data_IF_635207553458
#
_entry.id   IF_635207553458
#
_cell.length_a   1.000
_cell.length_b   1.000
_cell.length_c   1.000
_cell.angle_alpha   90.00
_cell.angle_beta   90.00
_cell.angle_gamma   90.00
#
_symmetry.space_group_name_H-M   'P 1'
#
loop_
_entity.id
_entity.type
_entity.pdbx_description
1 polymer ?
#
# COMPACT_ATOMS: atom_id res chain seq x y z
N UNK A 1 11.71 -8.82 3.38
CA UNK A 1 12.34 -8.97 1.95
C UNK A 1 13.10 -7.88 1.09
N UNK A 2 13.93 -7.56 0.37
CA UNK A 2 14.91 -6.67 0.07
C UNK A 2 15.82 -7.21 0.52
N UNK A 3 17.18 -6.31 0.03
CA UNK A 3 18.61 -6.52 0.70
C UNK A 3 18.44 -5.16 1.09
N UNK A 4 20.02 -4.91 1.62
CA UNK A 4 20.59 -3.24 2.18
C UNK A 4 20.52 -2.86 0.55
N UNK A 5 19.88 -1.45 0.73
CA UNK A 5 19.72 -0.71 -0.51
C UNK A 5 19.30 -1.34 -2.15
N UNK A 6 18.29 -2.23 -1.47
CA UNK A 6 17.37 -3.00 -2.56
C UNK A 6 16.10 -3.23 -2.07
N UNK A 7 15.41 -2.78 -2.02
CA UNK A 7 14.28 -2.57 -1.42
C UNK A 7 12.80 -3.59 -1.88
N UNK A 8 12.03 -4.08 -1.60
CA UNK A 8 11.53 -5.23 -2.38
C UNK A 8 9.96 -5.45 -1.62
N UNK A 9 9.23 -4.94 -1.83
CA UNK A 9 7.19 -4.63 -1.27
C UNK A 9 6.41 -5.76 -1.77
N UNK A 10 5.70 -6.13 -0.84
CA UNK A 10 4.86 -6.81 -1.37
C UNK A 10 3.37 -6.02 -0.95
N UNK A 11 2.71 -5.94 -1.63
CA UNK A 11 0.98 -5.25 -1.71
C UNK A 11 0.07 -6.47 -0.98
N UNK A 12 -0.11 -6.55 0.13
CA UNK A 12 -0.83 -7.32 0.93
C UNK A 12 -1.92 -7.06 1.53
N UNK A 13 -3.02 -7.79 1.38
CA UNK A 13 -4.43 -7.60 2.43
C UNK A 13 -3.83 -8.24 3.78
N UNK A 14 -3.92 -7.41 5.20
CA UNK A 14 -3.75 -7.66 6.24
C UNK A 14 -4.85 -6.67 7.25
N UNK A 15 -4.88 -7.10 8.59
CA UNK A 15 -5.29 -6.18 9.34
C UNK A 15 -4.65 -5.38 10.04
N UNK A 16 -5.12 -3.97 10.05
CA UNK A 16 -4.57 -2.71 10.42
C UNK A 16 -3.89 -3.36 12.28
N UNK A 17 -4.06 -4.25 12.92
CA UNK A 17 -3.29 -4.64 13.82
C UNK A 17 -2.38 -5.58 13.45
N UNK A 18 -2.15 -6.65 12.41
CA UNK A 18 -1.40 -7.11 12.00
C UNK A 18 -0.10 -6.54 12.17
N UNK A 19 1.29 -7.29 12.74
CA UNK A 19 2.30 -6.69 12.34
C UNK A 19 2.93 -6.25 10.76
N UNK A 20 3.69 -5.27 10.88
CA UNK A 20 4.14 -5.32 9.14
C UNK A 20 4.38 -6.12 8.12
N UNK A 21 5.37 -7.22 8.89
CA UNK A 21 5.95 -8.51 8.36
C UNK A 21 5.54 -9.53 8.65
N UNK A 22 4.25 -9.78 9.28
CA UNK A 22 3.40 -10.72 9.46
C UNK A 22 2.66 -11.69 9.10
N UNK A 23 1.29 -12.28 9.79
CA UNK A 23 0.13 -12.37 9.38
C UNK A 23 -0.61 -11.67 8.24
N UNK A 24 -0.98 -12.24 7.17
CA UNK A 24 -1.59 -11.22 5.97
C UNK A 24 -2.72 -12.17 5.73
N UNK A 25 -3.80 -11.60 4.93
CA UNK A 25 -5.14 -12.53 4.34
C UNK A 25 -4.53 -13.39 3.02
N UNK A 26 -4.23 -12.11 2.73
CA UNK A 26 -4.19 -11.91 0.87
C UNK A 26 -2.66 -11.73 0.58
N UNK A 27 -1.98 -12.08 -0.70
CA UNK A 27 -0.80 -11.36 -1.20
C UNK A 27 -1.70 -11.07 -2.74
N UNK A 28 -1.85 -9.95 -2.69
CA UNK A 28 -2.63 -8.84 -3.92
C UNK A 28 -1.19 -9.10 -5.30
N UNK A 29 -0.16 -8.34 -4.33
CA UNK A 29 1.15 -8.47 -5.47
C UNK A 29 2.40 -7.80 -5.10
N UNK A 30 3.28 -7.46 -5.91
CA UNK A 30 4.83 -6.69 -5.46
C UNK A 30 4.79 -5.68 -6.19
N UNK A 31 5.77 -4.94 -5.50
CA UNK A 31 6.38 -3.46 -5.86
C UNK A 31 7.85 -3.53 -5.39
N UNK A 32 8.66 -3.17 -6.61
CA UNK A 32 9.72 -3.32 -6.86
C UNK A 32 10.48 -1.78 -7.71
N UNK A 33 10.53 -1.35 -6.65
CA UNK A 33 11.09 0.43 -7.17
C UNK A 33 12.57 0.65 -7.77
N UNK A 34 13.32 -0.73 -7.41
CA UNK A 34 14.59 -0.71 -7.77
C UNK A 34 15.23 -0.90 -9.36
N UNK A 35 13.99 -1.41 -10.09
CA UNK A 35 14.01 -1.59 -11.65
C UNK A 35 13.91 -0.06 -11.93
N UNK A 36 14.43 0.59 -13.30
CA UNK A 36 13.76 1.30 -13.99
C UNK A 36 13.48 0.93 -15.30
N UNK A 37 11.90 1.14 -15.65
CA UNK A 37 10.89 1.14 -15.06
C UNK A 37 10.70 0.76 -13.84
N UNK A 38 9.93 0.95 -12.58
CA UNK A 38 9.55 0.66 -11.24
C UNK A 38 8.24 -0.40 -11.71
N UNK A 39 8.60 -2.44 -11.37
CA UNK A 39 8.21 -2.98 -11.63
C UNK A 39 6.95 -3.15 -10.37
N UNK A 40 5.52 -2.75 -11.15
CA UNK A 40 4.68 -3.07 -9.99
C UNK A 40 3.53 -4.27 -10.79
N UNK A 41 3.58 -5.42 -10.41
CA UNK A 41 2.52 -6.25 -10.49
C UNK A 41 1.72 -6.91 -9.64
N UNK A 42 0.35 -6.35 -9.89
CA UNK A 42 -0.45 -6.32 -8.66
C UNK A 42 -2.19 -7.12 -9.88
N UNK A 43 -2.53 -7.69 -8.97
CA UNK A 43 -3.88 -8.75 -9.46
C UNK A 43 -5.03 -7.78 -9.12
N UNK A 44 -5.44 -6.94 -10.59
CA UNK A 44 -6.72 -6.03 -10.82
C UNK A 44 -7.76 -6.98 -10.26
N UNK A 45 -8.00 -8.21 -10.27
CA UNK A 45 -9.15 -9.01 -10.25
C UNK A 45 -9.40 -9.07 -8.55
N UNK A 46 -8.72 -9.82 -7.99
CA UNK A 46 -8.62 -9.48 -6.32
C UNK A 46 -8.64 -8.16 -5.68
N UNK A 47 -7.91 -7.63 -6.47
CA UNK A 47 -7.81 -5.30 -5.74
C UNK A 47 -9.44 -5.17 -6.21
N UNK A 48 -9.84 -5.49 -7.24
CA UNK A 48 -11.43 -5.16 -7.16
C UNK A 48 -12.28 -5.78 -6.47
N UNK A 49 -12.22 -6.82 -5.94
CA UNK A 49 -13.06 -7.76 -4.88
C UNK A 49 -12.65 -7.31 -3.95
N UNK A 50 -11.35 -6.79 -3.10
CA UNK A 50 -11.20 -6.38 -1.75
C UNK A 50 -11.98 -4.94 -1.39
N UNK A 51 -11.55 -4.35 -2.56
CA UNK A 51 -11.85 -3.08 -2.45
C UNK A 51 -13.09 -2.70 -2.26
N UNK A 52 -14.48 -3.95 -3.23
CA UNK A 52 -15.60 -4.28 -2.72
C UNK A 52 -16.31 -4.41 -1.74
N UNK A 53 -15.17 -4.82 -1.08
CA UNK A 53 -15.39 -5.58 0.48
C UNK A 53 -15.10 -4.62 1.46
N UNK A 54 -14.73 -3.93 1.00
CA UNK A 54 -14.58 -2.60 2.04
C UNK A 54 -12.87 -2.29 2.59
N UNK A 55 -11.88 -2.88 1.48
CA UNK A 55 -10.44 -2.94 2.40
C UNK A 55 -10.27 -1.52 1.97
N UNK A 56 -9.42 -0.61 2.99
CA UNK A 56 -8.46 0.33 3.02
C UNK A 56 -7.51 0.67 2.10
N UNK A 57 -6.91 0.72 1.54
CA UNK A 57 -5.21 1.02 0.43
C UNK A 57 -5.20 2.07 1.79
N UNK A 58 -3.56 1.75 1.35
CA UNK A 58 -2.71 2.92 2.03
C UNK A 58 -1.98 4.12 1.08
N UNK A 59 -1.81 5.12 1.79
CA UNK A 59 -1.74 6.39 0.02
C UNK A 59 -0.54 5.80 -0.80
N UNK A 60 0.44 4.93 -0.58
CA UNK A 60 1.06 4.11 -1.67
C UNK A 60 0.48 3.31 -2.32
N UNK A 61 -0.44 2.74 -1.95
CA UNK A 61 -0.99 1.62 -2.53
C UNK A 61 -1.88 2.08 -3.55
N UNK A 62 -2.52 2.97 -3.02
CA UNK A 62 -3.61 3.68 -4.16
C UNK A 62 -3.25 4.33 -4.91
N UNK A 63 -1.94 4.95 -4.85
CA UNK A 63 -1.35 5.32 -6.52
C UNK A 63 -0.50 4.32 -7.16
N UNK A 64 -0.09 3.21 -6.70
CA UNK A 64 0.28 2.22 -7.30
C UNK A 64 -1.06 1.58 -8.16
N UNK A 65 -2.07 1.52 -7.30
CA UNK A 65 -3.72 0.93 -7.91
C UNK A 65 -4.14 1.97 -8.88
N UNK A 66 -4.35 3.42 -8.60
CA UNK A 66 -4.36 4.41 -9.83
C UNK A 66 -3.73 4.15 -11.56
N UNK A 67 -1.79 4.02 -11.00
CA UNK A 67 -1.24 3.63 -12.60
C UNK A 67 -1.47 2.55 -13.33
N UNK A 68 -2.31 1.63 -12.40
CA UNK A 68 -2.44 0.17 -12.99
C UNK A 68 -3.83 0.06 -13.29
N UNK A 69 -4.43 1.59 -13.89
CA UNK A 69 -6.12 1.76 -14.24
C UNK A 69 -7.11 1.23 -13.37
N UNK A 70 -6.91 1.18 -11.86
CA UNK A 70 -7.87 1.06 -10.95
C UNK A 70 -8.23 2.62 -10.58
N UNK A 71 -9.14 3.55 -11.21
CA UNK A 71 -9.02 5.03 -11.39
C UNK A 71 -10.54 5.10 -9.96
N UNK A 72 -11.35 4.04 -9.75
CA UNK A 72 -12.83 4.21 -9.08
C UNK A 72 -12.54 3.71 -7.50
N UNK A 73 -11.09 4.53 -6.96
CA UNK A 73 -11.43 4.61 -5.79
C UNK A 73 -12.29 5.74 -5.12
N UNK A 74 -13.40 5.64 -5.48
CA UNK A 74 -14.06 7.07 -5.10
C UNK A 74 -14.30 7.19 -3.57
N UNK A 75 -13.09 8.31 -3.16
CA UNK A 75 -13.59 9.44 -2.48
C UNK A 75 -14.41 8.79 -1.00
N UNK A 76 -13.39 7.74 -0.44
CA UNK A 76 -13.82 7.58 0.95
C UNK A 76 -12.52 7.51 1.59
N UNK A 77 -11.28 8.09 1.26
CA UNK A 77 -10.21 8.42 1.84
C UNK A 77 -10.63 9.67 2.53
N UNK A 78 -11.21 9.88 3.47
CA UNK A 78 -11.07 11.22 4.50
C UNK A 78 -9.41 11.18 4.47
N UNK A 79 -9.21 11.64 3.71
CA UNK A 79 -7.23 12.04 4.23
C UNK A 79 -7.34 12.38 5.67
N UNK A 80 -6.89 11.49 6.83
CA UNK A 80 -6.73 12.09 8.52
C UNK A 80 -5.86 13.66 8.06
N UNK A 81 -6.29 14.66 8.36
CA UNK A 81 -5.15 15.73 8.32
C UNK A 81 -4.59 15.41 9.52
N UNK A 82 -3.45 15.61 9.39
CA UNK A 82 -2.19 15.70 10.61
C UNK A 82 -2.33 14.86 11.68
N UNK A 83 -1.35 13.52 11.38
CA UNK A 83 -0.52 13.46 12.92
C UNK A 83 0.21 14.61 13.06
N UNK A 84 -0.09 15.53 13.84
CA UNK A 84 0.82 16.46 13.77
C UNK A 84 2.53 16.16 14.05
N UNK A 85 3.18 17.17 13.84
CA UNK A 85 4.87 16.64 14.11
C UNK A 85 5.05 16.56 15.73
N UNK A 86 4.85 15.25 16.16
CA UNK A 86 5.73 15.33 17.35
C UNK A 86 6.87 15.73 17.84
N UNK A 87 7.16 17.07 17.69
CA UNK A 87 8.33 17.75 18.67
C UNK A 87 9.62 17.60 17.74
N UNK A 88 10.04 19.13 17.53
CA UNK A 88 10.92 20.24 17.73
C UNK A 88 11.04 20.65 19.12
N UNK A 89 11.84 20.45 19.88
CA UNK A 89 12.56 21.29 20.82
C UNK A 89 13.06 20.94 22.09
N UNK A 90 14.60 21.36 22.41
CA UNK A 90 15.40 21.54 23.66
C UNK A 90 16.41 20.15 24.09
N UNK A 91 17.57 19.27 24.19
CA UNK A 91 18.42 20.72 24.20
C UNK A 91 19.55 20.17 23.78
#
# INVERSE_FOLDING_TARGET
MGAKKAPFYRVVVAESTSPRDGRFKEILGVYNPVTEPAEVKIDIERARYWLSVGAQPTDRVARLLKFNGIDEIQLKFRPTPAAKPAKAAKE
#
